data_IF_493986772554
#
_entry.id   IF_493986772554
#
_cell.length_a   1.000
_cell.length_b   1.000
_cell.length_c   1.000
_cell.angle_alpha   90.00
_cell.angle_beta   90.00
_cell.angle_gamma   90.00
#
_symmetry.space_group_name_H-M   'P 1'
#
loop_
_entity.id
_entity.type
_entity.pdbx_description
1 polymer ?
#
# COMPACT_ATOMS: atom_id res chain seq x y z
N UNK A 1 -28.72 78.41 20.57
CA UNK A 1 -26.95 78.69 21.05
C UNK A 1 -26.46 76.58 20.85
N UNK A 2 -25.91 76.01 20.51
CA UNK A 2 -25.19 76.10 18.97
C UNK A 2 -25.26 74.75 18.55
N UNK A 3 -26.48 74.42 17.77
CA UNK A 3 -26.44 73.55 16.63
C UNK A 3 -25.80 73.37 15.21
N UNK A 4 -24.92 74.81 15.27
CA UNK A 4 -24.23 74.73 14.07
C UNK A 4 -22.64 74.57 14.31
N UNK A 5 -22.14 74.05 15.55
CA UNK A 5 -21.21 73.29 15.51
C UNK A 5 -21.03 72.35 15.63
N UNK A 6 -21.75 71.46 15.44
CA UNK A 6 -21.68 69.83 15.51
C UNK A 6 -21.48 69.43 13.88
N UNK A 7 -22.16 70.25 12.70
CA UNK A 7 -21.85 69.92 11.23
C UNK A 7 -21.47 70.25 10.44
N UNK A 8 -20.06 71.30 11.27
CA UNK A 8 -19.05 71.76 10.44
C UNK A 8 -17.73 70.35 10.31
N UNK A 9 -17.86 69.68 12.03
CA UNK A 9 -17.10 68.98 12.18
C UNK A 9 -17.14 67.53 11.76
N UNK A 10 -18.19 67.16 10.82
CA UNK A 10 -18.83 66.05 10.45
C UNK A 10 -18.40 65.94 8.85
N UNK A 11 -17.85 67.35 8.04
CA UNK A 11 -17.95 67.16 6.74
C UNK A 11 -16.50 67.17 6.63
N UNK A 12 -15.38 67.13 7.59
CA UNK A 12 -13.88 67.56 7.77
C UNK A 12 -13.11 66.09 7.58
N UNK A 13 -14.45 65.42 8.09
CA UNK A 13 -13.65 63.75 8.54
C UNK A 13 -13.77 62.85 7.23
N UNK A 14 -15.05 63.16 6.18
CA UNK A 14 -15.41 62.55 5.26
C UNK A 14 -14.12 62.85 3.94
N UNK A 15 -13.43 63.50 3.98
CA UNK A 15 -12.30 63.11 2.72
C UNK A 15 -10.95 62.22 3.38
N UNK A 16 -11.33 62.66 4.78
CA UNK A 16 -9.42 61.65 5.24
C UNK A 16 -10.31 60.04 5.15
N UNK A 17 -11.26 59.47 5.73
CA UNK A 17 -11.97 58.26 5.33
C UNK A 17 -11.48 57.94 4.22
N UNK A 18 -12.06 58.43 2.79
CA UNK A 18 -11.74 58.14 1.55
C UNK A 18 -10.38 57.86 0.94
N UNK A 19 -9.47 58.52 1.38
CA UNK A 19 -8.28 58.81 1.52
C UNK A 19 -7.56 57.55 1.72
N UNK A 20 -7.96 56.78 3.14
CA UNK A 20 -7.34 56.14 3.72
C UNK A 20 -8.39 54.46 3.31
N UNK A 21 -9.27 54.56 2.42
CA UNK A 21 -9.23 53.48 1.57
C UNK A 21 -8.76 53.62 0.25
N UNK A 22 -8.66 54.46 -0.33
CA UNK A 22 -7.61 54.13 -1.21
C UNK A 22 -6.08 53.72 -1.57
N UNK A 23 -5.86 53.89 -0.09
CA UNK A 23 -4.40 53.61 0.58
C UNK A 23 -4.54 51.85 0.26
N UNK A 24 -5.27 51.52 0.42
CA UNK A 24 -5.84 49.64 0.97
C UNK A 24 -6.07 48.98 -0.82
N UNK A 25 -5.60 49.80 -1.61
CA UNK A 25 -5.80 49.09 -3.05
C UNK A 25 -4.02 49.46 -3.71
N UNK A 26 -3.32 48.09 -2.65
CA UNK A 26 -1.84 47.84 -3.23
C UNK A 26 -1.79 47.32 -4.54
N UNK A 27 -0.47 47.59 -5.49
CA UNK A 27 -0.51 47.15 -6.74
C UNK A 27 -1.22 46.46 -7.36
N UNK A 28 -2.36 46.47 -7.85
CA UNK A 28 -2.82 44.78 -8.80
C UNK A 28 -1.84 44.44 -8.80
N UNK A 29 -0.98 43.21 -8.64
CA UNK A 29 -0.36 42.30 -8.72
C UNK A 29 -1.12 41.69 -10.62
N UNK A 30 -0.62 42.10 -11.60
CA UNK A 30 -0.98 41.63 -12.66
C UNK A 30 -0.03 40.43 -13.33
N UNK A 31 -0.74 39.76 -12.10
CA UNK A 31 -0.42 38.09 -12.39
C UNK A 31 -0.60 37.56 -13.61
N UNK A 32 0.11 38.01 -14.51
CA UNK A 32 0.00 37.55 -15.93
C UNK A 32 0.19 35.81 -16.06
N UNK A 33 -1.04 35.52 -15.91
CA UNK A 33 -0.82 33.65 -16.18
C UNK A 33 0.28 33.33 -16.73
N UNK A 34 1.73 32.57 -16.18
CA UNK A 34 2.59 32.01 -16.61
C UNK A 34 2.25 31.40 -17.72
N UNK A 35 2.23 31.84 -19.21
CA UNK A 35 1.89 30.89 -20.45
C UNK A 35 2.40 29.85 -20.34
N UNK A 36 1.93 28.62 -19.67
CA UNK A 36 2.43 27.65 -19.51
C UNK A 36 3.09 27.10 -20.63
N UNK A 37 4.16 27.04 -20.67
CA UNK A 37 5.56 26.57 -21.40
C UNK A 37 5.20 24.88 -21.39
N UNK A 38 4.37 24.23 -22.50
CA UNK A 38 3.69 22.79 -22.31
C UNK A 38 4.84 21.99 -22.12
N UNK A 39 5.92 21.99 -22.02
CA UNK A 39 6.77 20.94 -21.55
C UNK A 39 7.02 20.56 -19.79
N UNK A 40 7.92 21.74 -19.42
CA UNK A 40 7.89 21.82 -17.99
C UNK A 40 6.58 21.32 -17.03
N UNK A 41 5.28 22.11 -17.46
CA UNK A 41 3.87 21.82 -17.06
C UNK A 41 3.66 20.40 -16.95
N UNK A 42 4.17 19.59 -18.16
CA UNK A 42 3.76 17.94 -18.05
C UNK A 42 4.53 17.26 -16.99
N UNK A 43 5.91 17.50 -17.09
CA UNK A 43 6.41 17.03 -15.87
C UNK A 43 6.47 17.07 -14.35
N UNK A 44 5.78 18.33 -14.32
CA UNK A 44 4.98 19.25 -13.00
C UNK A 44 3.97 18.78 -12.48
N UNK A 45 3.42 18.09 -13.89
CA UNK A 45 1.82 17.45 -13.78
C UNK A 45 1.98 15.94 -12.65
N UNK A 46 2.82 15.40 -13.38
CA UNK A 46 2.92 14.34 -13.15
C UNK A 46 4.03 13.73 -11.93
N UNK A 47 4.33 14.87 -11.36
CA UNK A 47 5.82 14.70 -10.77
C UNK A 47 4.53 15.04 -9.10
N UNK A 48 3.63 16.11 -9.49
CA UNK A 48 2.70 16.07 -8.65
C UNK A 48 1.89 15.02 -8.55
N UNK A 49 1.20 14.25 -9.74
CA UNK A 49 0.42 12.92 -9.36
C UNK A 49 0.96 12.14 -8.76
N UNK A 50 2.14 11.81 -9.25
CA UNK A 50 3.68 10.46 -8.56
C UNK A 50 3.24 11.03 -6.57
N UNK A 51 3.55 12.22 -6.18
CA UNK A 51 3.53 12.68 -4.80
C UNK A 51 2.31 12.35 -4.27
N UNK A 52 0.79 12.74 -4.93
CA UNK A 52 -0.25 12.79 -4.43
C UNK A 52 -0.18 11.08 -3.95
N UNK A 53 -0.21 10.03 -5.22
CA UNK A 53 -0.26 8.35 -5.47
C UNK A 53 0.70 8.39 -3.85
N UNK A 54 1.62 8.78 -3.62
CA UNK A 54 2.71 8.34 -2.61
C UNK A 54 2.17 8.06 -1.28
N UNK A 55 1.51 9.95 -1.03
CA UNK A 55 0.92 10.18 -0.01
C UNK A 55 -0.37 9.19 0.19
N UNK A 56 -1.20 8.51 -0.62
CA UNK A 56 -2.53 8.03 -0.79
C UNK A 56 -3.69 8.65 -0.77
N UNK A 57 -3.74 10.05 -1.36
CA UNK A 57 -4.44 10.92 -2.16
C UNK A 57 -4.38 10.35 -3.53
N UNK A 58 -5.63 9.45 -3.42
CA UNK A 58 -6.10 8.86 -4.61
C UNK A 58 -6.74 9.49 -5.81
N UNK A 59 -8.24 10.39 -5.03
CA UNK A 59 -8.77 11.42 -5.87
C UNK A 59 -7.82 12.28 -6.44
N UNK A 60 -6.96 12.93 -6.22
CA UNK A 60 -5.73 14.03 -6.56
C UNK A 60 -5.12 13.43 -7.72
N UNK A 61 -4.77 12.05 -7.60
CA UNK A 61 -3.63 11.91 -8.74
C UNK A 61 -4.34 11.55 -9.40
N UNK A 62 -5.69 10.62 -9.66
CA UNK A 62 -6.20 9.92 -10.56
C UNK A 62 -6.56 11.09 -11.44
N UNK A 63 -7.19 12.87 -10.70
CA UNK A 63 -7.53 14.13 -11.66
C UNK A 63 -6.14 14.54 -12.08
N UNK A 64 -5.20 14.82 -12.00
CA UNK A 64 -3.57 14.88 -12.19
C UNK A 64 -3.24 13.97 -13.75
N UNK A 65 -3.57 12.82 -13.13
CA UNK A 65 -3.13 11.70 -14.67
C UNK A 65 -4.22 11.82 -15.78
N UNK A 66 -5.33 11.88 -15.16
CA UNK A 66 -6.34 12.09 -16.36
C UNK A 66 -6.19 13.70 -17.09
N UNK A 67 -5.63 14.45 -16.32
CA UNK A 67 -5.28 15.51 -17.04
C UNK A 67 -4.12 15.51 -18.20
N UNK A 68 -3.29 15.06 -17.28
CA UNK A 68 -1.93 14.72 -18.17
C UNK A 68 -2.15 13.99 -19.74
N UNK A 69 -3.22 12.81 -19.29
CA UNK A 69 -3.67 11.99 -20.91
C UNK A 69 -4.58 13.07 -21.61
N UNK A 70 -5.37 13.63 -21.19
CA UNK A 70 -6.11 15.02 -21.86
C UNK A 70 -5.21 15.66 -22.99
N UNK A 71 -3.74 16.16 -22.36
CA UNK A 71 -3.10 16.94 -22.80
C UNK A 71 -2.17 16.19 -23.93
N UNK A 72 -1.56 14.92 -23.37
CA UNK A 72 -1.24 13.95 -24.37
C UNK A 72 -1.66 12.28 -24.40
N UNK A 73 -2.55 12.13 -25.02
CA UNK A 73 -3.75 10.67 -25.50
C UNK A 73 -2.36 9.59 -25.35
N UNK A 74 -1.15 9.66 -25.53
CA UNK A 74 -0.03 8.61 -25.60
C UNK A 74 0.60 8.64 -24.51
N UNK A 75 0.85 9.68 -23.65
CA UNK A 75 1.66 8.94 -22.42
C UNK A 75 1.51 8.19 -21.82
N UNK A 76 2.50 7.37 -21.97
CA UNK A 76 2.76 6.09 -21.03
C UNK A 76 2.75 6.28 -19.83
N UNK A 77 3.89 7.24 -19.46
CA UNK A 77 3.89 7.49 -17.95
C UNK A 77 2.28 8.32 -17.81
N UNK A 78 1.56 9.19 -18.15
CA UNK A 78 0.79 9.27 -17.48
C UNK A 78 -0.68 7.96 -17.44
N UNK A 79 -0.37 7.19 -18.61
CA UNK A 79 -1.53 5.87 -18.56
C UNK A 79 -0.86 4.95 -17.79
N UNK A 80 0.51 4.88 -17.31
CA UNK A 80 0.28 3.55 -16.31
C UNK A 80 0.53 4.68 -15.15
N UNK A 81 1.07 5.98 -14.71
CA UNK A 81 0.38 6.46 -13.11
C UNK A 81 -0.77 6.33 -12.63
N UNK A 82 -2.03 6.64 -14.12
CA UNK A 82 -3.82 6.05 -13.97
C UNK A 82 -4.09 5.04 -13.56
N UNK A 83 -3.25 4.05 -14.18
CA UNK A 83 -3.30 2.86 -14.02
C UNK A 83 -3.24 1.92 -12.29
N UNK A 84 -2.08 2.54 -12.00
CA UNK A 84 -1.74 2.78 -10.23
C UNK A 84 -2.63 3.22 -9.77
N UNK A 85 -2.96 4.82 -9.90
CA UNK A 85 -4.47 5.04 -9.23
C UNK A 85 -5.69 4.36 -8.71
N UNK A 86 -5.43 3.88 -10.25
CA UNK A 86 -7.10 2.89 -10.63
C UNK A 86 -7.11 1.72 -9.55
N UNK A 87 -5.76 1.20 -9.23
CA UNK A 87 -5.35 -0.23 -8.94
C UNK A 87 -5.51 0.23 -7.11
N UNK A 88 -4.92 1.37 -6.90
CA UNK A 88 -5.28 1.48 -5.49
C UNK A 88 -6.49 1.80 -4.94
N UNK A 89 -7.39 2.45 -5.92
CA UNK A 89 -8.58 3.01 -5.56
C UNK A 89 -9.59 1.62 -5.49
N UNK A 90 -9.01 0.90 -5.98
CA UNK A 90 -9.81 -0.70 -5.92
C UNK A 90 -10.27 -0.95 -7.26
N UNK A 91 -10.88 -0.19 -8.61
CA UNK A 91 -11.20 -0.07 -9.63
C UNK A 91 -10.19 -1.13 -10.15
N UNK A 92 -10.13 -2.46 -10.19
CA UNK A 92 -9.23 -3.47 -11.02
C UNK A 92 -9.80 -3.45 -12.70
N UNK A 93 -10.72 -3.88 -12.51
CA UNK A 93 -11.05 -3.74 -14.05
C UNK A 93 -10.54 -2.31 -15.10
N UNK A 94 -10.52 -1.20 -14.32
CA UNK A 94 -10.12 -0.09 -15.05
C UNK A 94 -8.81 -0.01 -15.66
N UNK A 95 -8.28 -0.31 -14.20
CA UNK A 95 -6.80 -0.50 -13.90
C UNK A 95 -6.02 -1.51 -15.02
N UNK A 96 -6.40 -2.96 -15.07
CA UNK A 96 -6.03 -3.68 -15.93
C UNK A 96 -6.67 -3.12 -17.35
N UNK A 97 -7.53 -2.83 -17.78
CA UNK A 97 -7.26 -2.03 -19.01
C UNK A 97 -6.28 -1.16 -19.28
N UNK A 98 -5.93 -0.17 -18.57
CA UNK A 98 -4.98 0.81 -18.66
C UNK A 98 -3.38 -0.12 -18.81
N UNK A 99 -2.81 -1.05 -17.65
CA UNK A 99 -1.82 -1.46 -17.92
C UNK A 99 -2.14 -2.44 -19.03
N UNK A 100 -3.14 -2.93 -19.92
CA UNK A 100 -2.71 -4.13 -21.22
C UNK A 100 -2.74 -2.51 -22.42
N UNK A 101 -3.61 -0.92 -22.20
CA UNK A 101 -3.11 -0.42 -23.18
C UNK A 101 -1.57 0.49 -23.04
N UNK A 102 -0.84 -0.03 -21.96
CA UNK A 102 0.72 0.35 -21.28
C UNK A 102 1.28 -0.71 -22.40
N UNK A 103 0.98 -1.85 -21.74
CA UNK A 103 1.87 -3.28 -22.04
C UNK A 103 1.29 -3.42 -23.75
N UNK A 104 0.72 -3.20 -24.14
CA UNK A 104 0.99 -3.11 -26.18
C UNK A 104 1.67 -1.85 -26.27
N UNK A 105 2.04 -0.60 -25.34
CA UNK A 105 3.26 0.63 -26.11
C UNK A 105 4.35 -0.22 -26.01
N UNK A 106 4.43 -0.64 -24.96
CA UNK A 106 6.29 -0.92 -24.35
C UNK A 106 5.50 -2.52 -23.71
N UNK A 107 6.17 -3.59 -24.90
CA UNK A 107 5.39 -4.74 -24.53
C UNK A 107 6.55 -5.83 -23.58
N UNK A 108 7.20 -5.26 -23.59
CA UNK A 108 9.13 -5.71 -22.71
C UNK A 108 9.48 -4.96 -21.54
N UNK A 109 8.28 -3.81 -20.94
CA UNK A 109 8.42 -3.08 -20.12
C UNK A 109 8.15 -3.64 -18.72
N UNK A 110 8.86 -3.61 -17.86
CA UNK A 110 8.71 -4.35 -16.39
C UNK A 110 7.27 -3.75 -15.97
N UNK A 111 7.41 -2.24 -15.71
CA UNK A 111 5.79 -1.51 -14.74
C UNK A 111 4.60 -1.91 -15.67
N UNK A 112 4.04 -2.27 -16.48
CA UNK A 112 2.49 -2.58 -17.20
C UNK A 112 2.56 -4.29 -17.08
N UNK A 113 3.68 -4.82 -16.74
CA UNK A 113 3.29 -6.10 -16.90
C UNK A 113 3.18 -6.73 -15.14
N UNK A 114 4.04 -6.10 -14.34
CA UNK A 114 4.24 -6.00 -13.06
C UNK A 114 2.86 -5.87 -12.51
N UNK A 115 2.32 -4.53 -12.87
CA UNK A 115 0.65 -4.32 -13.11
C UNK A 115 -0.17 -5.11 -13.02
N UNK A 116 0.09 -5.41 -14.63
CA UNK A 116 -1.39 -6.42 -14.57
C UNK A 116 -1.51 -8.05 -13.91
N UNK A 117 -0.08 -8.51 -13.56
CA UNK A 117 0.20 -9.50 -12.62
C UNK A 117 -0.21 -9.51 -10.99
N UNK A 118 -0.50 -7.90 -10.75
CA UNK A 118 -0.72 -7.11 -9.36
C UNK A 118 -2.30 -7.66 -9.44
N UNK A 119 -2.70 -6.82 -10.36
CA UNK A 119 -4.37 -7.12 -10.47
C UNK A 119 -4.87 -8.02 -10.88
N UNK A 120 -3.85 -9.33 -11.82
CA UNK A 120 -4.40 -10.66 -11.61
C UNK A 120 -4.74 -11.18 -10.28
N UNK A 121 -3.94 -10.94 -9.49
CA UNK A 121 -3.47 -11.75 -7.88
C UNK A 121 -4.60 -11.12 -7.23
N UNK A 122 -4.75 -9.72 -7.20
CA UNK A 122 -6.05 -9.19 -6.51
C UNK A 122 -7.08 -9.62 -6.73
N UNK A 123 -7.93 -9.98 -7.93
CA UNK A 123 -8.66 -10.29 -8.47
C UNK A 123 -8.68 -11.77 -7.96
N UNK A 124 -7.72 -12.58 -7.62
CA UNK A 124 -8.15 -14.22 -7.36
C UNK A 124 -7.71 -14.69 -8.42
N UNK A 125 -7.33 -14.42 -9.56
CA UNK A 125 -6.84 -15.11 -10.39
C UNK A 125 -5.39 -16.01 -10.58
N UNK A 126 -5.64 -16.37 -9.56
CA UNK A 126 -3.79 -17.29 -9.12
C UNK A 126 -2.89 -17.88 -10.10
N UNK A 127 -3.77 -18.16 -11.38
CA UNK A 127 -2.73 -19.04 -12.10
C UNK A 127 -2.45 -18.06 -13.32
N UNK A 128 -3.65 -16.86 -13.45
CA UNK A 128 -2.74 -16.37 -14.60
C UNK A 128 -1.72 -15.55 -13.82
N UNK A 129 -1.56 -15.03 -12.40
CA UNK A 129 -1.04 -13.81 -11.65
C UNK A 129 0.53 -15.10 -11.50
N UNK A 130 0.45 -16.27 -11.08
CA UNK A 130 1.74 -17.04 -11.56
C UNK A 130 2.02 -16.73 -12.63
N UNK A 131 1.87 -17.39 -13.56
CA UNK A 131 2.26 -16.89 -14.92
C UNK A 131 3.15 -15.60 -14.90
N UNK A 132 2.38 -14.87 -14.95
CA UNK A 132 2.71 -13.53 -14.87
C UNK A 132 4.15 -13.19 -14.18
N UNK A 133 4.16 -13.57 -12.88
CA UNK A 133 5.21 -13.27 -12.25
C UNK A 133 6.30 -14.53 -12.43
N UNK A 134 6.24 -15.53 -12.82
CA UNK A 134 7.13 -16.58 -13.47
C UNK A 134 7.61 -15.55 -14.47
N UNK A 135 6.51 -15.29 -15.52
CA UNK A 135 7.21 -14.42 -16.63
C UNK A 135 8.39 -13.09 -16.60
N UNK A 136 7.63 -12.34 -15.42
CA UNK A 136 8.54 -11.37 -14.78
C UNK A 136 9.81 -12.11 -13.96
N UNK A 137 10.09 -13.13 -13.18
CA UNK A 137 11.44 -13.45 -12.43
C UNK A 137 12.09 -13.41 -13.76
N UNK A 138 11.50 -14.48 -14.73
CA UNK A 138 12.32 -14.78 -16.03
C UNK A 138 13.22 -13.47 -16.45
N UNK A 139 12.61 -12.36 -17.29
CA UNK A 139 13.09 -11.56 -17.73
C UNK A 139 13.34 -10.30 -17.47
N UNK A 140 13.00 -10.19 -16.11
CA UNK A 140 13.83 -8.66 -15.09
C UNK A 140 13.97 -9.49 -13.39
N UNK A 141 15.24 -10.25 -14.06
CA UNK A 141 15.54 -11.32 -12.64
C UNK A 141 16.79 -10.35 -11.89
N UNK A 142 16.38 -8.95 -11.73
CA UNK A 142 16.92 -7.89 -11.12
C UNK A 142 15.87 -7.06 -9.90
N UNK A 143 14.47 -7.82 -10.25
CA UNK A 143 13.67 -7.05 -9.60
C UNK A 143 13.02 -8.14 -8.61
N UNK A 144 13.48 -7.58 -7.15
CA UNK A 144 12.76 -8.45 -5.91
C UNK A 144 11.34 -8.21 -6.10
N UNK A 145 10.48 -7.39 -6.61
CA UNK A 145 9.13 -7.41 -6.67
C UNK A 145 8.43 -8.37 -7.39
N UNK A 146 9.43 -9.22 -8.70
CA UNK A 146 8.73 -10.39 -9.13
C UNK A 146 8.70 -11.25 -8.18
N UNK A 147 9.86 -11.25 -7.36
CA UNK A 147 10.42 -12.81 -6.77
C UNK A 147 9.02 -12.60 -5.48
N UNK A 148 8.66 -11.42 -4.69
CA UNK A 148 7.64 -11.42 -3.85
C UNK A 148 6.41 -11.33 -4.44
N UNK A 149 6.18 -11.04 -5.28
CA UNK A 149 4.91 -11.11 -6.10
C UNK A 149 4.72 -12.93 -6.82
N UNK A 150 5.74 -13.66 -7.02
CA UNK A 150 5.75 -15.10 -6.79
C UNK A 150 5.12 -15.85 -5.87
N UNK A 151 6.32 -15.70 -4.86
CA UNK A 151 5.95 -16.15 -3.55
C UNK A 151 4.71 -15.90 -3.17
N UNK A 152 4.10 -14.74 -3.11
CA UNK A 152 3.01 -14.50 -2.68
C UNK A 152 1.64 -14.83 -3.25
N UNK A 153 1.62 -15.12 -4.33
CA UNK A 153 1.00 -16.41 -5.37
C UNK A 153 0.91 -17.70 -4.95
N UNK A 154 2.35 -18.34 -4.35
CA UNK A 154 2.62 -19.78 -4.13
C UNK A 154 1.82 -19.84 -2.93
N UNK A 155 1.80 -18.86 -1.72
CA UNK A 155 1.63 -18.86 -0.53
C UNK A 155 -0.20 -19.06 -0.75
N UNK A 156 -0.68 -18.46 -1.34
CA UNK A 156 -1.86 -18.32 -1.58
C UNK A 156 -2.93 -19.30 -2.35
N UNK A 157 -2.07 -20.09 -3.10
CA UNK A 157 -2.23 -21.17 -3.18
C UNK A 157 -1.76 -22.80 -2.66
N UNK A 158 -1.27 -22.54 -1.19
CA UNK A 158 -1.16 -22.60 0.06
C UNK A 158 0.47 -24.20 -0.18
N UNK A 159 0.98 -23.68 -1.36
CA UNK A 159 2.37 -24.25 -1.48
C UNK A 159 3.64 -23.55 -1.26
N UNK A 160 3.53 -23.35 0.13
CA UNK A 160 4.66 -22.95 0.76
C UNK A 160 5.81 -23.12 0.90
N UNK A 161 6.21 -24.26 1.08
CA UNK A 161 7.66 -25.01 0.50
C UNK A 161 7.97 -24.47 -0.75
N UNK A 162 7.37 -24.56 -1.70
CA UNK A 162 7.20 -23.40 -2.84
C UNK A 162 8.38 -21.84 -2.94
N UNK A 163 7.01 -21.45 -1.80
CA UNK A 163 7.00 -20.03 -1.79
C UNK A 163 7.90 -19.64 -1.02
N UNK A 164 8.86 -20.78 -0.03
CA UNK A 164 9.68 -20.68 0.66
C UNK A 164 11.23 -20.25 0.16
N UNK A 165 11.24 -21.52 -0.94
CA UNK A 165 12.50 -21.84 -1.68
C UNK A 165 12.65 -20.50 -2.43
N UNK A 166 11.06 -19.75 -2.98
CA UNK A 166 11.71 -18.35 -4.18
C UNK A 166 12.00 -17.44 -2.94
N UNK A 167 11.42 -16.98 -1.87
CA UNK A 167 12.17 -16.34 -0.84
C UNK A 167 13.31 -16.15 -0.43
N UNK A 168 13.77 -17.14 -0.41
CA UNK A 168 15.19 -17.98 0.29
C UNK A 168 15.96 -17.41 -1.23
N UNK A 169 15.73 -17.57 -2.67
CA UNK A 169 16.70 -17.20 -3.66
C UNK A 169 16.66 -15.68 -3.72
N UNK A 170 15.55 -15.42 -3.53
CA UNK A 170 15.77 -13.58 -3.73
C UNK A 170 16.31 -13.21 -1.98
N UNK A 171 16.36 -13.67 -1.35
CA UNK A 171 17.11 -13.11 0.26
C UNK A 171 18.67 -13.50 -0.15
N UNK A 172 18.94 -14.12 -1.23
CA UNK A 172 20.48 -14.24 -1.58
C UNK A 172 20.77 -13.12 -2.18
N UNK A 173 19.87 -13.28 -3.33
CA UNK A 173 20.33 -11.71 -4.32
C UNK A 173 20.26 -10.03 -3.70
N UNK A 174 19.46 -10.21 -2.99
CA UNK A 174 18.49 -8.98 -1.54
C UNK A 174 18.84 -9.40 -0.63
N UNK A 175 19.69 -9.43 0.42
CA UNK A 175 19.48 -9.54 1.43
C UNK A 175 19.13 -8.15 2.61
N UNK A 176 18.72 -7.51 1.95
CA UNK A 176 18.65 -6.08 2.86
C UNK A 176 16.42 -5.92 2.32
N UNK A 177 16.58 -6.71 1.33
CA UNK A 177 14.84 -6.19 1.24
C UNK A 177 13.94 -7.04 2.38
N UNK A 178 13.20 -6.01 2.91
CA UNK A 178 12.44 -6.16 4.09
C UNK A 178 11.34 -7.33 4.03
N UNK A 179 10.66 -6.74 2.80
CA UNK A 179 9.41 -7.34 1.79
C UNK A 179 9.92 -8.88 1.98
N UNK A 180 10.80 -9.28 0.97
CA UNK A 180 11.00 -10.60 1.27
C UNK A 180 11.45 -11.39 2.42
N UNK A 181 11.48 -10.72 3.71
CA UNK A 181 11.89 -11.35 5.23
C UNK A 181 10.28 -11.82 5.62
N UNK A 182 9.90 -10.51 5.69
CA UNK A 182 8.35 -10.55 5.92
C UNK A 182 7.34 -11.91 5.27
N UNK A 183 7.46 -11.60 3.80
CA UNK A 183 6.78 -12.88 3.30
C UNK A 183 7.56 -14.00 3.56
N UNK A 184 8.46 -14.18 3.68
CA UNK A 184 9.31 -15.75 4.45
C UNK A 184 9.11 -16.06 5.49
N UNK A 185 8.93 -15.53 6.69
CA UNK A 185 8.71 -15.16 7.89
C UNK A 185 7.06 -15.54 7.99
N UNK A 186 6.25 -15.10 7.36
CA UNK A 186 4.74 -15.25 6.80
C UNK A 186 4.42 -16.65 5.97
N UNK A 187 5.34 -16.80 5.56
CA UNK A 187 5.17 -18.62 4.74
C UNK A 187 5.36 -19.35 6.03
N UNK A 188 6.38 -19.08 6.30
CA UNK A 188 6.96 -20.23 7.66
C UNK A 188 5.88 -19.94 8.64
N UNK A 189 4.58 -18.89 8.89
CA UNK A 189 4.49 -19.58 9.69
C UNK A 189 3.01 -20.18 9.57
N UNK A 190 2.61 -19.93 8.32
CA UNK A 190 0.85 -20.37 7.45
C UNK A 190 1.77 -22.21 7.07
N UNK A 191 2.96 -22.36 6.56
CA UNK A 191 3.23 -23.50 7.25
C UNK A 191 3.06 -24.19 8.16
N UNK A 192 2.75 -24.02 9.31
CA UNK A 192 2.81 -24.13 10.89
C UNK A 192 4.16 -24.32 11.48
N UNK A 193 5.18 -24.04 10.77
CA UNK A 193 6.24 -23.19 11.39
C UNK A 193 6.81 -22.17 12.33
N UNK A 194 5.74 -21.59 13.47
CA UNK A 194 5.82 -20.20 13.29
C UNK A 194 7.10 -20.06 14.22
N UNK A 195 7.80 -20.81 14.89
CA UNK A 195 8.91 -20.52 15.22
C UNK A 195 10.36 -19.93 14.56
N UNK A 196 10.34 -20.64 13.67
CA UNK A 196 11.11 -20.21 12.18
C UNK A 196 10.64 -19.19 11.76
N UNK A 197 9.08 -18.78 11.37
CA UNK A 197 8.92 -17.63 11.23
C UNK A 197 9.09 -16.40 12.40
N UNK A 198 8.77 -16.55 13.77
CA UNK A 198 9.38 -15.98 14.14
C UNK A 198 10.81 -15.52 14.25
N UNK A 199 11.53 -16.26 14.29
CA UNK A 199 13.38 -16.10 13.77
C UNK A 199 13.68 -15.24 12.65
N UNK A 200 12.98 -15.28 11.43
CA UNK A 200 13.27 -14.76 10.43
C UNK A 200 12.63 -12.98 10.85
N UNK A 201 11.39 -13.12 11.26
CA UNK A 201 11.07 -11.70 11.39
C UNK A 201 11.94 -10.54 12.75
N UNK A 202 12.73 -11.91 13.78
CA UNK A 202 13.12 -11.05 14.78
C UNK A 202 14.83 -10.45 14.25
N UNK A 203 15.19 -11.08 12.88
CA UNK A 203 16.28 -10.42 12.02
C UNK A 203 15.61 -8.61 11.85
N UNK A 204 14.38 -8.31 11.77
CA UNK A 204 13.91 -7.16 11.34
C UNK A 204 13.31 -6.45 12.14
N UNK A 205 13.04 -6.92 13.24
CA UNK A 205 11.97 -6.58 14.44
C UNK A 205 12.49 -5.61 15.41
N UNK A 206 13.90 -5.36 15.49
CA UNK A 206 14.53 -4.59 16.40
C UNK A 206 15.10 -3.45 15.66
N UNK A 207 14.61 -3.00 14.39
CA UNK A 207 15.10 -2.20 13.39
C UNK A 207 14.13 -0.82 14.09
N UNK A 208 14.69 0.40 13.73
CA UNK A 208 14.00 1.59 14.03
C UNK A 208 12.68 1.72 12.99
N UNK A 209 12.57 1.44 11.78
CA UNK A 209 11.75 1.64 10.78
C UNK A 209 11.22 0.23 10.48
N UNK A 210 11.45 -0.66 11.36
CA UNK A 210 10.20 -2.10 11.42
C UNK A 210 9.04 -1.65 10.91
N UNK A 211 8.72 -2.25 9.90
CA UNK A 211 7.33 -2.05 9.47
C UNK A 211 5.99 -3.00 10.27
N UNK A 212 5.13 -2.09 10.30
CA UNK A 212 4.26 -2.65 10.79
C UNK A 212 3.71 -3.78 10.67
N UNK A 213 3.19 -4.46 9.60
CA UNK A 213 3.56 -6.15 8.63
C UNK A 213 4.33 -6.30 9.58
N UNK A 214 5.69 -6.05 9.99
CA UNK A 214 6.61 -7.57 10.50
C UNK A 214 6.39 -7.65 12.07
N UNK A 215 5.89 -6.63 13.01
CA UNK A 215 5.12 -6.43 14.24
C UNK A 215 4.15 -7.45 14.22
N UNK A 216 3.37 -7.51 13.23
CA UNK A 216 2.19 -7.86 13.64
C UNK A 216 2.20 -9.91 12.74
N UNK A 217 3.12 -10.15 12.38
CA UNK A 217 3.62 -11.52 11.39
C UNK A 217 4.23 -12.15 12.59
N UNK A 218 5.21 -11.10 13.69
CA UNK A 218 5.67 -11.71 14.75
C UNK A 218 5.15 -11.65 16.11
N UNK A 219 4.12 -10.88 16.10
CA UNK A 219 3.05 -11.31 17.26
C UNK A 219 2.28 -12.37 17.07
N UNK A 220 1.95 -12.35 15.86
CA UNK A 220 0.81 -14.15 15.04
C UNK A 220 2.03 -15.07 15.76
N UNK A 221 2.82 -15.28 15.00
CA UNK A 221 3.98 -16.58 15.36
C UNK A 221 4.17 -16.81 17.38
N UNK A 222 4.23 -15.71 17.85
CA UNK A 222 4.63 -15.80 19.37
C UNK A 222 2.98 -16.16 20.04
N UNK A 223 1.80 -15.46 19.30
CA UNK A 223 0.68 -16.01 19.85
C UNK A 223 0.40 -17.59 19.62
N UNK A 224 0.68 -18.28 18.28
CA UNK A 224 0.94 -19.37 17.84
C UNK A 224 1.72 -20.29 18.87
N UNK A 225 2.80 -19.96 19.42
CA UNK A 225 3.78 -20.51 20.19
C UNK A 225 3.03 -20.50 21.65
N UNK A 226 2.04 -19.31 21.94
CA UNK A 226 1.13 -19.54 23.02
C UNK A 226 2.02 -18.59 24.15
N UNK A 227 2.71 -17.53 23.39
CA UNK A 227 3.33 -16.49 24.43
C UNK A 227 2.78 -15.55 23.77
N UNK A 228 1.72 -15.12 24.96
CA UNK A 228 1.04 -14.24 24.39
C UNK A 228 0.99 -12.70 24.96
N UNK A 229 2.24 -12.84 25.77
CA UNK A 229 2.36 -11.66 26.93
C UNK A 229 3.52 -10.96 25.64
N UNK A 230 4.55 -11.66 24.85
CA UNK A 230 5.13 -11.25 23.75
C UNK A 230 4.22 -10.94 23.09
N UNK A 231 3.14 -11.30 21.97
CA UNK A 231 2.41 -11.28 21.23
C UNK A 231 1.59 -9.52 21.48
N UNK A 232 1.15 -9.62 22.71
CA UNK A 232 0.41 -8.52 23.35
C UNK A 232 1.68 -7.46 23.26
N UNK A 233 2.54 -7.51 23.62
CA UNK A 233 3.29 -6.23 23.87
C UNK A 233 3.77 -5.95 22.33
N UNK A 234 4.12 -6.67 21.73
CA UNK A 234 4.22 -6.00 19.50
C UNK A 234 3.05 -5.50 19.67
N UNK A 235 1.58 -5.77 19.70
CA UNK A 235 0.66 -5.35 19.47
C UNK A 235 0.56 -4.12 19.57
N UNK A 236 0.26 -4.13 20.91
CA UNK A 236 0.15 -2.71 21.60
C UNK A 236 1.18 -1.44 21.20
N UNK A 237 2.00 -1.85 20.35
CA UNK A 237 2.60 -0.91 19.45
C UNK A 237 2.31 0.12 18.56
N UNK A 238 1.10 -0.54 17.47
CA UNK A 238 0.18 0.06 16.25
C UNK A 238 -1.20 0.13 16.75
N UNK A 239 -1.48 -0.94 17.92
CA UNK A 239 -3.06 -1.26 17.64
C UNK A 239 -3.49 -0.71 19.51
N UNK A 240 -4.53 -0.40 19.54
CA UNK A 240 -5.50 0.40 20.39
C UNK A 240 -5.76 -1.14 21.11
N UNK A 241 -5.66 -1.26 22.87
CA UNK A 241 -6.11 -2.49 23.87
C UNK A 241 -6.79 -3.66 23.48
N UNK A 242 -8.30 -3.18 22.92
CA UNK A 242 -9.57 -3.62 22.69
C UNK A 242 -8.94 -4.40 21.63
N UNK A 243 -8.35 -4.10 20.12
CA UNK A 243 -7.87 -4.70 19.01
C UNK A 243 -6.41 -6.07 19.41
N UNK A 244 -6.17 -5.42 20.31
CA UNK A 244 -5.12 -6.55 20.72
C UNK A 244 -5.81 -7.63 21.39
N UNK A 245 -6.61 -7.43 22.13
CA UNK A 245 -7.09 -8.37 23.09
C UNK A 245 -7.86 -9.17 21.85
N UNK A 246 -8.60 -9.17 20.70
CA UNK A 246 -9.23 -9.38 19.80
C UNK A 246 -8.26 -10.38 18.94
N UNK A 247 -6.87 -9.96 18.75
CA UNK A 247 -6.08 -10.70 18.22
C UNK A 247 -5.84 -11.46 19.31
N UNK A 248 -5.21 -11.84 20.23
CA UNK A 248 -5.21 -12.74 20.88
C UNK A 248 -6.29 -13.90 20.57
N UNK A 249 -6.96 -13.47 20.92
CA UNK A 249 -8.21 -14.31 20.91
C UNK A 249 -8.10 -15.36 19.42
N UNK A 250 -8.44 -14.54 18.88
CA UNK A 250 -7.98 -15.47 17.20
C UNK A 250 -6.82 -16.09 17.43
N UNK A 251 -5.79 -15.69 17.74
CA UNK A 251 -4.26 -16.81 17.75
C UNK A 251 -4.67 -17.80 18.78
N UNK A 252 -5.48 -17.76 19.84
CA UNK A 252 -6.04 -18.96 20.37
C UNK A 252 -6.93 -19.95 19.79
N UNK A 253 -7.62 -19.24 19.14
CA UNK A 253 -8.76 -19.92 17.60
C UNK A 253 -7.67 -20.96 16.75
N UNK A 254 -6.89 -20.26 16.82
CA UNK A 254 -6.15 -20.74 15.80
C UNK A 254 -5.34 -22.03 16.04
N UNK A 255 -4.87 -21.62 17.25
CA UNK A 255 -4.01 -22.67 17.52
C UNK A 255 -4.90 -24.18 18.39
N UNK A 256 -5.62 -23.87 19.13
CA UNK A 256 -6.97 -24.49 19.09
C UNK A 256 -7.08 -25.98 18.24
N UNK A 257 -7.73 -25.09 16.95
CA UNK A 257 -7.83 -25.77 15.90
C UNK A 257 -6.49 -26.29 14.67
N UNK A 258 -5.31 -25.83 15.17
CA UNK A 258 -3.93 -26.58 14.69
C UNK A 258 -4.00 -28.03 15.56
N UNK A 259 -4.34 -27.40 17.05
CA UNK A 259 -4.09 -28.62 17.85
C UNK A 259 -5.23 -29.78 17.80
N UNK A 260 -6.49 -29.61 18.09
CA UNK A 260 -7.53 -30.73 17.07
C UNK A 260 -7.43 -31.72 15.78
N UNK A 261 -6.56 -30.70 14.93
CA UNK A 261 -6.42 -31.36 13.85
C UNK A 261 -5.01 -32.35 13.84
N UNK A 262 -4.25 -32.51 14.64
CA UNK A 262 -3.12 -32.82 14.65
C UNK A 262 -3.42 -33.87 15.66
N UNK A 263 -4.73 -33.66 16.74
CA UNK A 263 -5.40 -35.34 17.30
C UNK A 263 -6.40 -36.18 16.68
N UNK A 264 -6.55 -35.90 15.43
CA UNK A 264 -7.57 -36.94 14.72
C UNK A 264 -6.64 -37.60 13.73
N UNK A 265 -6.90 -39.13 14.35
CA UNK A 265 -5.71 -40.11 13.53
C UNK A 265 -6.11 -40.13 12.26
N UNK A 266 -5.31 -40.02 11.57
CA UNK A 266 -5.24 -40.15 10.12
C UNK A 266 -5.70 -41.45 9.30
N UNK A 267 -7.01 -42.06 9.07
CA UNK A 267 -6.97 -43.12 8.57
C UNK A 267 -6.18 -43.13 7.05
N UNK A 268 -5.48 -43.99 6.99
CA UNK A 268 -4.28 -44.52 6.52
C UNK A 268 -3.79 -44.13 4.84
N UNK A 269 -4.86 -42.59 4.30
CA UNK A 269 -4.66 -42.25 3.25
C UNK A 269 -3.43 -41.04 3.54
N UNK A 270 -2.52 -41.02 2.76
CA UNK A 270 -1.13 -39.99 3.23
C UNK A 270 -2.31 -38.39 2.87
N UNK A 271 -2.75 -38.21 4.02
CA UNK A 271 -3.15 -36.30 4.15
C UNK A 271 -2.39 -35.36 4.07
N UNK A 272 -1.66 -34.96 2.60
CA UNK A 272 -0.86 -33.98 2.81
C UNK A 272 -1.55 -32.43 3.58
N UNK A 273 -0.69 -32.43 4.66
CA UNK A 273 -0.89 -31.11 6.04
C UNK A 273 -1.79 -30.35 4.77
N UNK A 274 -2.87 -30.00 5.26
CA UNK A 274 -3.50 -29.03 4.43
C UNK A 274 -3.25 -27.98 5.24
N UNK A 275 -2.91 -26.51 4.87
CA UNK A 275 -2.35 -25.28 5.24
C UNK A 275 -3.50 -24.71 5.86
N UNK A 276 -2.97 -24.12 7.12
CA UNK A 276 -4.07 -23.14 7.68
C UNK A 276 -4.62 -22.11 6.46
N UNK A 277 -6.29 -21.87 6.62
CA UNK A 277 -6.80 -21.24 5.43
C UNK A 277 -6.32 -20.26 5.58
N UNK A 278 -5.38 -19.60 4.52
CA UNK A 278 -5.03 -18.52 3.87
C UNK A 278 -6.13 -17.45 4.12
N UNK A 279 -7.61 -17.87 4.13
CA UNK A 279 -8.28 -16.94 4.19
C UNK A 279 -9.27 -16.78 5.46
N UNK A 280 -8.56 -17.30 6.49
CA UNK A 280 -8.84 -17.03 8.10
C UNK A 280 -7.81 -15.74 8.30
N UNK A 281 -6.57 -15.88 7.96
CA UNK A 281 -5.65 -14.76 8.27
C UNK A 281 -5.93 -13.27 7.54
N UNK A 282 -6.79 -13.43 6.29
CA UNK A 282 -6.83 -12.27 5.53
C UNK A 282 -8.14 -11.61 5.13
N UNK A 283 -9.48 -12.46 6.14
CA UNK A 283 -10.72 -11.72 6.38
C UNK A 283 -10.85 -10.98 7.69
N UNK A 284 -9.80 -10.34 8.20
CA UNK A 284 -9.96 -8.86 9.04
C UNK A 284 -9.16 -8.16 8.23
N UNK A 285 -9.63 -6.99 7.67
CA UNK A 285 -9.17 -5.95 7.51
C UNK A 285 -8.27 -5.49 9.16
N UNK A 286 -7.50 -4.92 9.28
CA UNK A 286 -6.76 -4.20 10.17
C UNK A 286 -7.58 -3.14 10.47
N UNK A 287 -8.73 -2.59 11.44
CA UNK A 287 -9.07 -1.74 11.96
C UNK A 287 -8.14 -0.46 11.54
N UNK A 288 -8.12 0.50 10.39
CA UNK A 288 -7.88 1.48 9.96
C UNK A 288 -7.60 2.49 11.21
N UNK A 289 -7.04 2.62 11.89
CA UNK A 289 -7.30 3.92 13.02
C UNK A 289 -7.68 4.98 12.46
N UNK A 290 -9.04 5.21 12.66
CA UNK A 290 -9.52 6.39 12.02
C UNK A 290 -9.00 7.48 12.93
N UNK A 291 -8.68 8.65 12.15
CA UNK A 291 -8.16 9.94 12.89
C UNK A 291 -9.21 10.54 13.70
N UNK A 292 -8.91 10.21 15.16
CA UNK A 292 -9.62 10.87 16.04
C UNK A 292 -8.60 12.47 15.74
N UNK A 293 -9.83 13.41 15.25
CA UNK A 293 -9.49 15.16 15.41
C UNK A 293 -9.27 15.36 16.76
#
# INVERSE_FOLDING_TARGET
MNRYAMRARALLLMPLVAALLAACAGPRLDIKPVSAQSGADRTTDLRLADSALAADDVPLSTSLYEKALQADPNSLAAGLGLADAKYAAGDLEQARVLYQRAAKQAPKAFAPQLGLARVALRQRRLADAERRYRDLVVHHADSPLAVEGLGTVLDLEGRHAQAQKVYRVGLRTWPYVKGLRIDLGLSLILDNQPRAGANVLLDIAGLSDTPRQARQNLALAYGLLGNDDAARRILLVDLPASSVDDNIRFYHRVRDALAARRMKPTDGTAQTTRPVPTAMLQSRPLASAESVQ
#
